data_IF_485074204514
#
_entry.id   IF_485074204514
#
_cell.length_a   1.000
_cell.length_b   1.000
_cell.length_c   1.000
_cell.angle_alpha   90.00
_cell.angle_beta   90.00
_cell.angle_gamma   90.00
#
_symmetry.space_group_name_H-M   'P 1'
#
loop_
_entity.id
_entity.type
_entity.pdbx_description
1 polymer ?
#
# COMPACT_ATOMS: atom_id res chain seq x y z
N UNK A 1 -23.48 0.30 1.07
CA UNK A 1 -22.09 0.38 0.41
C UNK A 1 -20.99 -0.28 0.75
N UNK A 2 -20.26 -0.11 2.08
CA UNK A 2 -19.42 -0.72 2.16
C UNK A 2 -19.24 -2.42 2.31
N UNK A 3 -20.33 -3.32 1.76
CA UNK A 3 -20.16 -4.69 1.32
C UNK A 3 -19.87 -4.47 -0.33
N UNK A 4 -20.08 -3.64 -0.73
CA UNK A 4 -19.67 -3.76 -2.68
C UNK A 4 -17.78 -3.30 -2.46
N UNK A 5 -17.87 -2.37 -1.71
CA UNK A 5 -16.23 -2.18 -1.69
C UNK A 5 -15.07 -3.20 -1.68
N UNK A 6 -15.71 -4.02 -0.08
CA UNK A 6 -14.97 -4.88 0.44
C UNK A 6 -15.05 -6.25 -0.64
N UNK A 7 -15.95 -6.59 -0.89
CA UNK A 7 -16.21 -7.48 -2.40
C UNK A 7 -15.02 -7.11 -3.51
N UNK A 8 -14.90 -6.13 -3.75
CA UNK A 8 -13.87 -5.48 -5.10
C UNK A 8 -12.59 -5.66 -4.55
N UNK A 9 -12.36 -5.35 -2.88
CA UNK A 9 -10.83 -5.57 -2.53
C UNK A 9 -10.72 -6.87 -2.17
N UNK A 10 -11.70 -7.96 -2.04
CA UNK A 10 -11.68 -9.53 -2.46
C UNK A 10 -11.57 -10.21 -3.59
N UNK A 11 -11.88 -9.45 -3.90
CA UNK A 11 -11.60 -9.96 -6.06
C UNK A 11 -10.66 -9.35 -6.67
N UNK A 12 -9.74 -7.84 -6.08
CA UNK A 12 -8.80 -7.19 -6.55
C UNK A 12 -7.82 -8.31 -5.97
N UNK A 13 -7.47 -8.83 -4.69
CA UNK A 13 -6.88 -9.71 -3.99
C UNK A 13 -6.37 -11.44 -4.65
N UNK A 14 -7.67 -11.36 -5.26
CA UNK A 14 -7.80 -12.74 -5.44
C UNK A 14 -7.45 -13.15 -7.54
N UNK A 15 -7.34 -12.01 -7.49
CA UNK A 15 -7.01 -11.36 -9.09
C UNK A 15 -5.71 -12.12 -9.04
N UNK A 16 -5.14 -13.60 -10.03
CA UNK A 16 -3.79 -13.15 -10.12
C UNK A 16 -3.02 -12.62 -10.72
N UNK A 17 -1.44 -12.02 -10.31
CA UNK A 17 -1.20 -10.84 -11.12
C UNK A 17 -2.06 -9.08 -11.01
N UNK A 18 -2.80 -9.65 -9.97
CA UNK A 18 -3.45 -7.89 -10.17
C UNK A 18 -2.13 -6.95 -9.99
N UNK A 19 -2.56 -5.60 -10.61
CA UNK A 19 -1.88 -4.64 -10.21
C UNK A 19 -2.09 -3.74 -8.92
N UNK A 20 -1.41 -3.03 -8.33
CA UNK A 20 -1.60 -1.88 -7.35
C UNK A 20 -2.53 -1.26 -7.27
N UNK A 21 -3.52 -1.68 -6.05
CA UNK A 21 -5.09 -0.67 -6.15
C UNK A 21 -5.24 0.72 -6.04
N UNK A 22 -5.29 0.85 -6.53
CA UNK A 22 -5.41 3.21 -6.54
C UNK A 22 -7.33 3.37 -5.76
N UNK A 23 -6.85 3.42 -4.77
CA UNK A 23 -8.66 3.40 -4.38
C UNK A 23 -9.04 5.38 -4.24
N UNK A 24 -9.37 6.13 -5.30
CA UNK A 24 -9.68 7.29 -5.63
C UNK A 24 -11.18 7.91 -4.45
N UNK A 25 -10.85 8.88 -4.33
CA UNK A 25 -12.76 9.40 -3.81
C UNK A 25 -12.21 11.14 -2.98
N UNK A 26 -13.12 11.68 -2.51
CA UNK A 26 -13.45 12.80 -1.77
C UNK A 26 -12.29 12.85 -0.69
N UNK A 27 -11.95 13.66 -0.02
CA UNK A 27 -11.20 13.44 0.99
C UNK A 27 -12.22 13.31 2.36
N UNK A 28 -11.83 12.68 2.96
CA UNK A 28 -13.17 12.57 4.74
C UNK A 28 -14.01 11.36 4.58
N UNK A 29 -13.94 10.54 3.16
CA UNK A 29 -14.90 9.48 2.66
C UNK A 29 -15.00 8.17 3.21
N UNK A 30 -13.84 7.78 4.35
CA UNK A 30 -13.64 6.29 5.41
C UNK A 30 -12.27 5.60 4.19
N UNK A 31 -11.92 5.93 3.08
CA UNK A 31 -10.95 5.29 2.54
C UNK A 31 -9.59 4.69 3.50
N UNK A 32 -9.31 5.17 3.85
CA UNK A 32 -8.12 4.98 4.60
C UNK A 32 -8.44 3.47 6.00
N UNK A 33 -10.04 3.71 6.67
CA UNK A 33 -10.56 3.53 7.20
C UNK A 33 -10.66 1.83 6.95
N UNK A 34 -11.38 2.05 5.19
CA UNK A 34 -11.78 0.35 4.82
C UNK A 34 -10.49 0.03 4.17
N UNK A 35 -9.19 0.45 3.85
CA UNK A 35 -8.22 -0.28 3.67
C UNK A 35 -7.58 -1.17 4.88
N UNK A 36 -7.43 -0.22 6.38
CA UNK A 36 -7.06 -0.84 7.28
C UNK A 36 -7.98 -1.88 7.88
N UNK A 37 -9.60 -2.08 7.73
CA UNK A 37 -10.48 -3.07 7.94
C UNK A 37 -10.43 -4.02 6.85
N UNK A 38 -9.72 -3.94 5.97
CA UNK A 38 -9.66 -4.52 4.85
C UNK A 38 -8.23 -5.74 5.04
N UNK A 39 -7.26 -4.91 5.00
CA UNK A 39 -5.65 -5.32 6.27
C UNK A 39 -6.27 -6.31 7.21
N UNK A 40 -6.52 -6.01 8.44
CA UNK A 40 -6.92 -6.83 9.22
C UNK A 40 -7.87 -8.21 9.09
N UNK A 41 -8.66 -8.05 8.05
CA UNK A 41 -9.58 -8.66 8.14
C UNK A 41 -9.06 -10.26 6.74
N UNK A 42 -7.91 -9.85 6.09
CA UNK A 42 -7.79 -10.55 4.62
C UNK A 42 -6.41 -11.11 4.93
N UNK A 43 -5.16 -9.96 5.64
CA UNK A 43 -4.12 -10.41 5.67
C UNK A 43 -3.57 -10.90 7.16
N UNK A 44 -2.48 -11.45 7.61
CA UNK A 44 -1.73 -11.63 8.46
C UNK A 44 -1.45 -10.09 9.45
N UNK A 45 -0.77 -9.10 7.82
CA UNK A 45 -0.25 -7.67 8.49
C UNK A 45 -0.80 -6.89 7.88
N UNK A 46 -0.94 -5.83 8.26
CA UNK A 46 -0.80 -5.13 7.31
C UNK A 46 -0.01 -3.23 8.07
N UNK A 47 0.37 -2.79 7.19
CA UNK A 47 1.45 -1.35 6.97
C UNK A 47 0.46 -0.39 6.75
N UNK A 48 0.48 0.82 7.48
CA UNK A 48 -0.33 1.93 6.65
C UNK A 48 0.58 3.32 6.39
N UNK A 49 0.89 3.44 5.61
CA UNK A 49 2.05 4.82 5.74
C UNK A 49 1.12 6.07 4.94
N UNK A 50 0.91 6.93 5.66
CA UNK A 50 0.50 8.24 5.22
C UNK A 50 1.78 8.78 4.71
N UNK A 51 1.71 9.42 3.49
CA UNK A 51 3.01 9.92 2.99
C UNK A 51 3.09 11.89 3.54
N UNK A 52 1.95 12.46 3.37
CA UNK A 52 1.63 13.82 4.05
C UNK A 52 1.80 13.43 5.66
N UNK A 53 1.78 12.78 7.22
CA UNK A 53 2.03 13.13 7.94
C UNK A 53 3.47 12.32 8.31
N UNK A 54 4.28 11.40 7.58
CA UNK A 54 5.38 11.01 7.74
C UNK A 54 6.33 11.14 6.81
N UNK A 55 6.59 12.75 6.79
CA UNK A 55 7.75 13.10 5.77
C UNK A 55 9.14 12.50 5.64
N UNK A 56 9.53 11.50 6.71
CA UNK A 56 11.03 10.71 6.38
C UNK A 56 10.34 9.73 5.37
N UNK A 57 9.13 8.98 5.12
CA UNK A 57 9.37 8.12 3.98
C UNK A 57 9.18 8.90 2.80
N UNK A 58 8.29 9.97 2.87
CA UNK A 58 8.17 10.38 1.63
C UNK A 58 9.51 11.30 0.65
N UNK A 59 10.15 11.53 2.14
CA UNK A 59 11.75 12.11 1.38
C UNK A 59 12.78 10.95 1.40
N UNK A 60 12.61 9.80 1.85
CA UNK A 60 13.40 8.38 1.20
C UNK A 60 12.54 7.81 -0.28
N UNK A 61 11.22 8.38 0.08
CA UNK A 61 10.86 7.73 -1.69
C UNK A 61 11.03 8.73 -2.71
N UNK A 62 11.56 9.70 -2.65
CA UNK A 62 12.03 10.94 -3.59
C UNK A 62 13.14 10.25 -3.71
N UNK A 63 14.19 10.08 -3.14
CA UNK A 63 15.63 9.78 -4.00
C UNK A 63 15.49 8.26 -4.01
N UNK A 64 14.92 7.30 -3.04
CA UNK A 64 14.65 5.91 -3.66
C UNK A 64 13.53 5.13 -4.06
N UNK A 65 13.50 4.49 -5.19
CA UNK A 65 12.25 3.79 -5.21
C UNK A 65 12.89 2.44 -5.78
N UNK A 66 13.79 1.77 -5.18
CA UNK A 66 14.17 0.40 -5.40
C UNK A 66 13.16 -0.47 -4.48
N UNK A 67 12.29 -1.51 -4.88
CA UNK A 67 11.22 -2.25 -4.16
C UNK A 67 11.75 -2.81 -2.75
N UNK A 68 12.70 -3.48 -3.18
CA UNK A 68 13.30 -3.90 -1.42
C UNK A 68 14.11 -2.75 -0.67
N UNK A 69 14.46 -1.99 -1.20
CA UNK A 69 15.09 -1.02 -0.37
C UNK A 69 13.55 -0.47 0.84
N UNK A 70 12.88 0.41 -0.23
CA UNK A 70 11.34 0.64 0.15
C UNK A 70 10.94 -0.43 1.55
N UNK A 71 10.50 -1.87 1.34
CA UNK A 71 10.58 -2.64 1.82
C UNK A 71 11.50 -3.14 3.10
N UNK A 72 12.53 -2.41 3.43
CA UNK A 72 13.44 -2.93 4.36
C UNK A 72 13.72 -1.81 5.43
N UNK A 73 13.05 -0.32 4.25
CA UNK A 73 12.92 0.65 5.17
C UNK A 73 11.78 1.02 5.87
N UNK A 74 10.51 0.75 5.33
CA UNK A 74 8.97 0.63 6.09
C UNK A 74 9.18 -0.79 7.13
N UNK A 75 9.83 -2.17 7.03
CA UNK A 75 10.16 -2.93 7.95
C UNK A 75 10.96 -1.77 9.34
N UNK A 76 12.10 -1.24 9.04
CA UNK A 76 12.84 -0.62 9.99
C UNK A 76 11.85 0.38 10.74
N UNK A 77 11.18 1.20 9.83
CA UNK A 77 10.27 2.54 10.63
C UNK A 77 9.56 1.94 11.32
N UNK A 78 8.62 0.80 10.70
CA UNK A 78 7.09 0.35 11.75
C UNK A 78 7.80 -0.59 12.38
N UNK A 79 9.10 -1.15 12.67
CA UNK A 79 9.07 -2.31 13.56
C UNK A 79 8.08 -3.81 12.94
N UNK A 80 7.78 -3.60 12.13
CA UNK A 80 7.35 -4.94 11.61
C UNK A 80 8.08 -6.05 10.40
N UNK A 81 7.33 -6.83 10.00
CA UNK A 81 7.70 -8.21 9.48
C UNK A 81 6.89 -7.65 7.69
N UNK A 82 7.32 -7.22 6.09
CA UNK A 82 6.27 -7.00 5.46
C UNK A 82 6.45 -8.01 4.16
N UNK A 83 5.93 -9.13 4.49
CA UNK A 83 5.87 -10.69 3.87
C UNK A 83 5.15 -10.51 2.23
N UNK A 84 5.55 -11.17 1.20
CA UNK A 84 4.60 -11.10 0.16
C UNK A 84 3.18 -12.18 0.50
N UNK A 85 2.37 -11.62 -0.30
CA UNK A 85 1.14 -12.35 -0.10
C UNK A 85 0.36 -12.26 1.05
N UNK A 86 0.77 -12.17 2.65
CA UNK A 86 1.16 -11.85 3.96
C UNK A 86 0.66 -10.61 4.43
N UNK A 87 1.01 -9.59 3.79
CA UNK A 87 0.81 -8.05 4.34
C UNK A 87 0.59 -7.14 3.11
N UNK A 88 -0.11 -6.32 3.73
CA UNK A 88 -0.72 -5.44 2.88
C UNK A 88 -0.23 -3.86 3.08
N UNK A 89 0.26 -3.49 2.52
CA UNK A 89 0.59 -1.96 2.18
C UNK A 89 -0.09 -1.10 2.00
N UNK A 90 -0.81 -0.14 2.97
CA UNK A 90 -0.78 0.80 2.13
C UNK A 90 -0.41 2.65 2.53
N UNK A 91 -0.19 2.92 1.17
CA UNK A 91 0.27 3.97 0.98
C UNK A 91 -0.91 5.30 0.80
N UNK A 92 -1.10 5.87 2.47
CA UNK A 92 -2.30 7.31 2.08
C UNK A 92 -1.66 8.29 1.27
N UNK A 93 -2.46 9.06 0.96
CA UNK A 93 -2.16 10.27 0.58
C UNK A 93 -1.09 10.40 -0.77
N UNK A 94 -1.17 9.34 -1.70
CA UNK A 94 0.37 9.02 -2.44
C UNK A 94 0.14 9.91 -3.66
N UNK A 95 -0.98 10.92 -3.76
CA UNK A 95 -1.26 11.27 -4.65
C UNK A 95 0.07 12.98 -4.65
N UNK A 96 0.43 13.24 -3.74
CA UNK A 96 1.47 14.36 -3.48
C UNK A 96 2.73 13.76 -3.42
N UNK A 97 3.21 12.70 -4.02
CA UNK A 97 4.25 12.05 -4.04
C UNK A 97 4.26 11.32 -5.60
N UNK A 98 4.78 12.31 -6.23
CA UNK A 98 4.63 11.62 -7.86
C UNK A 98 5.73 9.98 -7.95
N UNK A 99 7.12 10.53 -6.96
CA UNK A 99 8.14 9.19 -6.94
C UNK A 99 7.49 8.24 -6.53
N UNK A 100 6.74 8.22 -5.23
CA UNK A 100 5.40 7.11 -4.41
C UNK A 100 4.85 6.45 -5.91
N UNK A 101 3.98 6.75 -6.48
CA UNK A 101 3.74 6.63 -7.91
C UNK A 101 4.74 5.84 -8.73
N UNK A 102 5.60 6.49 -8.76
CA UNK A 102 6.59 5.40 -9.75
C UNK A 102 7.09 4.06 -8.71
N UNK A 103 7.23 4.36 -8.06
CA UNK A 103 7.44 3.12 -6.84
C UNK A 103 7.03 1.86 -7.59
N UNK A 104 5.54 2.50 -6.86
CA UNK A 104 4.28 1.22 -7.38
C UNK A 104 4.74 0.34 -8.59
N UNK A 105 4.88 1.62 -9.62
CA UNK A 105 5.61 0.94 -11.37
C UNK A 105 6.36 -0.23 -10.79
N UNK A 106 7.24 -0.03 -10.10
CA UNK A 106 8.07 -0.83 -10.00
C UNK A 106 8.24 -2.53 -9.27
N UNK A 107 7.52 -1.71 -7.74
CA UNK A 107 6.65 -2.71 -7.33
C UNK A 107 6.34 -4.52 -8.27
N UNK A 108 5.41 -3.46 -9.19
CA UNK A 108 4.41 -4.47 -10.17
C UNK A 108 5.39 -5.08 -10.95
N UNK A 109 6.25 -4.21 -11.55
CA UNK A 109 7.45 -5.05 -12.96
C UNK A 109 8.01 -5.99 -11.99
N UNK A 110 9.00 -6.22 -10.95
CA UNK A 110 9.52 -7.11 -10.13
C UNK A 110 9.39 -7.51 -9.01
N UNK A 111 8.29 -6.80 -8.48
CA UNK A 111 7.74 -7.66 -7.10
C UNK A 111 6.19 -7.62 -7.39
N UNK A 112 5.80 -8.42 -7.81
CA UNK A 112 4.47 -8.36 -7.80
C UNK A 112 3.30 -9.07 -7.07
N UNK A 113 4.39 -10.17 -6.03
CA UNK A 113 3.72 -10.24 -5.34
C UNK A 113 3.86 -9.71 -3.44
N UNK A 114 4.09 -8.75 -3.87
CA UNK A 114 3.93 -7.50 -2.50
C UNK A 114 2.18 -6.45 -3.32
N UNK A 115 0.99 -6.55 -1.94
CA UNK A 115 -0.07 -6.51 -2.08
C UNK A 115 -0.04 -5.38 -1.88
N UNK A 116 -0.43 -4.31 -2.66
CA UNK A 116 0.01 -2.77 -2.51
C UNK A 116 -1.61 -1.96 -2.87
#
# INVERSE_FOLDING_TARGET
MKRKITEQLVAWKNRPGHKPLILQGARQVGKSYILEKFGEEHYKNYVRVSLDLVPDVRNFLKENINPLEVIAYLESLYNVRITPHDTLIILDEIQDCKRALLALKYFQEEYPQYDI
#
